data_IF_957698939560
#
_entry.id   IF_957698939560
#
_cell.length_a   1.000
_cell.length_b   1.000
_cell.length_c   1.000
_cell.angle_alpha   90.00
_cell.angle_beta   90.00
_cell.angle_gamma   90.00
#
_symmetry.space_group_name_H-M   'P 1'
#
loop_
_entity.id
_entity.type
_entity.pdbx_description
1 polymer ?
#
# COMPACT_ATOMS: atom_id res chain seq x y z
N UNK A 1 10.71 -24.29 7.79
CA UNK A 1 11.52 -25.73 7.47
C UNK A 1 11.87 -26.15 8.69
N UNK A 2 12.39 -25.23 9.75
CA UNK A 2 12.52 -26.13 10.76
C UNK A 2 11.95 -25.78 12.17
N UNK A 3 10.53 -26.23 12.32
CA UNK A 3 9.88 -25.73 13.59
C UNK A 3 10.60 -26.00 15.16
N UNK A 4 11.24 -26.78 15.14
CA UNK A 4 11.64 -27.52 16.84
C UNK A 4 13.11 -27.76 16.60
N UNK A 5 13.74 -27.28 15.74
CA UNK A 5 15.53 -27.51 15.99
C UNK A 5 16.07 -26.57 16.59
N UNK A 6 17.16 -26.38 17.63
CA UNK A 6 17.97 -25.35 18.25
C UNK A 6 18.76 -24.63 17.11
N UNK A 7 19.10 -25.38 16.16
CA UNK A 7 19.68 -24.99 15.03
C UNK A 7 20.01 -25.59 13.96
N UNK A 8 19.72 -25.11 12.76
CA UNK A 8 19.49 -25.87 11.50
C UNK A 8 21.22 -25.84 11.62
N UNK A 9 22.06 -25.62 11.67
CA UNK A 9 23.46 -25.33 11.20
C UNK A 9 24.52 -27.07 11.31
N UNK A 10 24.86 -27.20 9.98
CA UNK A 10 25.68 -28.53 10.36
C UNK A 10 24.18 -29.93 9.80
N UNK A 11 22.99 -29.17 9.39
CA UNK A 11 21.96 -30.18 8.63
C UNK A 11 22.26 -30.27 7.25
N UNK A 12 22.33 -31.41 6.84
CA UNK A 12 22.46 -31.92 5.33
C UNK A 12 20.97 -31.62 4.68
N UNK A 13 21.12 -31.31 3.56
CA UNK A 13 19.97 -31.17 2.57
C UNK A 13 20.24 -31.31 1.15
N UNK A 14 19.36 -32.16 0.42
CA UNK A 14 19.77 -32.89 -0.88
C UNK A 14 18.88 -31.31 -1.90
N UNK A 15 19.84 -30.99 -3.19
CA UNK A 15 19.45 -29.94 -3.75
C UNK A 15 20.05 -30.56 -4.76
N UNK A 16 18.80 -31.01 -5.70
CA UNK A 16 18.82 -31.44 -7.11
C UNK A 16 19.51 -32.74 -7.37
N UNK A 17 19.56 -33.86 -6.67
CA UNK A 17 20.29 -34.91 -6.05
C UNK A 17 21.77 -34.79 -5.94
N UNK A 18 22.32 -33.49 -5.27
CA UNK A 18 23.97 -32.67 -5.22
C UNK A 18 23.64 -32.76 -3.15
N UNK A 19 24.20 -33.40 -2.37
CA UNK A 19 24.40 -33.19 -1.38
C UNK A 19 24.92 -31.48 -0.55
N UNK A 20 24.22 -30.90 0.09
CA UNK A 20 24.72 -29.60 0.67
C UNK A 20 24.85 -29.78 1.95
N UNK A 21 25.36 -28.68 2.44
CA UNK A 21 25.30 -28.42 4.20
C UNK A 21 25.10 -27.14 4.59
N UNK A 22 24.32 -26.76 5.51
CA UNK A 22 23.82 -25.70 6.43
C UNK A 22 25.05 -24.96 6.62
N UNK A 23 25.40 -24.32 6.37
CA UNK A 23 27.08 -23.13 7.51
C UNK A 23 26.70 -22.31 7.84
N UNK A 24 25.55 -21.44 7.96
CA UNK A 24 24.88 -20.13 8.44
C UNK A 24 23.54 -19.30 7.96
N UNK A 25 23.02 -19.08 8.99
CA UNK A 25 21.78 -18.73 8.65
C UNK A 25 21.73 -16.84 8.76
N UNK A 26 21.46 -15.96 8.00
CA UNK A 26 21.50 -14.76 7.74
C UNK A 26 20.20 -14.23 7.74
N UNK A 27 19.79 -12.97 8.35
CA UNK A 27 18.51 -12.15 8.40
C UNK A 27 19.08 -11.91 7.15
N UNK A 28 18.14 -12.16 6.13
CA UNK A 28 17.84 -11.35 4.86
C UNK A 28 16.24 -10.39 4.70
N UNK A 29 16.79 -8.75 4.27
CA UNK A 29 15.51 -8.67 4.06
C UNK A 29 14.23 -9.38 3.29
N UNK A 30 13.23 -9.20 3.60
CA UNK A 30 11.79 -9.76 3.37
C UNK A 30 11.47 -9.81 1.96
N UNK A 31 11.44 -10.94 1.55
CA UNK A 31 11.11 -10.95 0.10
C UNK A 31 9.36 -11.27 0.07
N UNK A 32 8.93 -10.26 -0.71
CA UNK A 32 7.69 -10.18 -1.57
C UNK A 32 7.03 -11.78 -1.50
N UNK A 33 7.82 -12.76 -2.35
CA UNK A 33 7.11 -13.90 -2.70
C UNK A 33 7.81 -14.88 -1.14
N UNK A 34 7.01 -16.16 -1.15
CA UNK A 34 7.36 -17.39 -0.07
C UNK A 34 8.46 -18.36 -0.27
N UNK A 35 9.48 -17.67 -1.22
CA UNK A 35 10.41 -18.48 -1.42
C UNK A 35 11.34 -18.19 -0.90
N UNK A 36 12.24 -19.79 -0.84
CA UNK A 36 13.79 -20.24 0.10
C UNK A 36 14.66 -19.52 -0.73
N UNK A 37 15.06 -18.69 -0.36
CA UNK A 37 16.56 -18.29 -0.62
C UNK A 37 18.01 -18.76 0.01
N UNK A 38 18.94 -19.55 -0.79
CA UNK A 38 19.60 -19.95 -0.57
C UNK A 38 20.91 -19.43 -0.92
N UNK A 39 22.27 -19.19 -0.56
CA UNK A 39 23.23 -18.51 -0.55
C UNK A 39 24.39 -19.40 -0.86
N UNK A 40 24.83 -19.82 -1.84
CA UNK A 40 26.38 -20.36 -2.27
C UNK A 40 27.49 -20.09 -2.66
N UNK A 41 28.55 -20.31 -2.82
CA UNK A 41 29.52 -20.03 -3.90
C UNK A 41 29.51 -20.46 -5.24
N UNK A 42 29.55 -19.14 -6.41
CA UNK A 42 28.53 -19.46 -7.66
C UNK A 42 29.38 -20.80 -7.76
N UNK A 43 30.67 -21.21 -7.72
CA UNK A 43 31.34 -22.71 -8.35
C UNK A 43 30.41 -24.03 -7.90
N UNK A 44 29.63 -23.99 -6.72
CA UNK A 44 29.25 -24.66 -6.31
C UNK A 44 27.57 -24.78 -6.60
N UNK A 45 26.91 -23.84 -6.98
CA UNK A 45 25.64 -23.44 -8.05
C UNK A 45 25.29 -23.79 -9.03
N UNK A 46 26.71 -23.88 -10.29
CA UNK A 46 26.56 -24.37 -10.96
C UNK A 46 26.21 -26.02 -11.03
N UNK A 47 27.08 -26.49 -9.78
CA UNK A 47 26.58 -27.98 -9.57
C UNK A 47 24.86 -28.24 -9.10
N UNK A 48 24.39 -27.05 -8.58
CA UNK A 48 23.61 -27.24 -8.04
C UNK A 48 22.02 -27.26 -8.92
N UNK A 49 22.48 -26.55 -9.80
CA UNK A 49 21.05 -25.82 -11.15
C UNK A 49 21.67 -27.21 -12.14
N UNK A 50 20.77 -27.50 -12.66
CA UNK A 50 20.74 -28.35 -14.32
C UNK A 50 21.13 -27.19 -14.99
N UNK A 51 21.46 -27.85 -16.54
CA UNK A 51 22.35 -26.85 -17.96
C UNK A 51 21.55 -25.77 -18.41
N UNK A 52 21.18 -24.76 -17.69
CA UNK A 52 20.68 -23.24 -18.43
C UNK A 52 21.62 -23.15 -19.21
N UNK A 53 21.57 -22.60 -20.63
CA UNK A 53 22.43 -21.55 -21.35
C UNK A 53 23.02 -20.88 -20.76
N UNK A 54 22.42 -19.56 -19.71
CA UNK A 54 22.49 -18.62 -19.29
C UNK A 54 22.24 -18.62 -17.40
N UNK A 55 23.25 -18.53 -16.97
CA UNK A 55 23.17 -18.61 -15.20
C UNK A 55 23.76 -17.88 -14.36
N UNK A 56 24.23 -16.87 -14.86
CA UNK A 56 24.66 -15.59 -14.50
C UNK A 56 23.56 -14.54 -14.74
N UNK A 57 22.67 -14.24 -13.46
CA UNK A 57 22.24 -13.05 -13.37
C UNK A 57 22.55 -11.65 -13.82
N UNK A 58 23.59 -11.07 -13.11
CA UNK A 58 24.30 -9.82 -12.78
C UNK A 58 25.26 -10.12 -11.89
N UNK A 59 26.20 -9.05 -11.80
CA UNK A 59 27.35 -8.69 -11.24
C UNK A 59 27.49 -7.78 -10.42
N UNK A 60 27.34 -8.09 -9.35
CA UNK A 60 27.60 -6.73 -8.01
C UNK A 60 28.79 -6.01 -8.13
N UNK A 61 29.22 -4.82 -8.27
CA UNK A 61 30.50 -4.41 -8.59
C UNK A 61 30.04 -2.97 -7.39
N UNK A 62 31.53 -3.22 -6.42
CA UNK A 62 31.69 -1.70 -5.58
C UNK A 62 32.34 -0.95 -5.94
N UNK A 63 32.03 0.36 -5.77
CA UNK A 63 32.93 2.13 -5.79
C UNK A 63 33.83 1.68 -5.58
N UNK A 64 35.09 2.21 -6.31
CA UNK A 64 36.13 2.74 -4.89
C UNK A 64 36.15 4.43 -4.61
N UNK A 65 36.54 4.63 -3.22
CA UNK A 65 36.41 5.71 -2.67
C UNK A 65 36.63 7.07 -3.79
N UNK A 66 35.61 7.75 -3.41
CA UNK A 66 35.53 8.75 -4.91
C UNK A 66 34.83 8.61 -5.37
N UNK A 67 34.47 7.54 -6.06
CA UNK A 67 33.74 7.44 -7.42
C UNK A 67 32.36 7.63 -6.86
N UNK A 68 31.23 8.32 -7.98
CA UNK A 68 29.87 7.64 -7.88
C UNK A 68 29.37 6.56 -8.44
N UNK A 69 27.96 6.36 -7.93
CA UNK A 69 27.63 4.87 -8.68
C UNK A 69 27.15 5.47 -9.72
N UNK A 70 26.98 6.41 -10.23
CA UNK A 70 26.20 7.09 -11.57
C UNK A 70 27.58 7.24 -12.54
N UNK A 71 28.62 7.67 -11.86
CA UNK A 71 29.67 7.43 -12.68
C UNK A 71 30.52 6.32 -13.01
N UNK A 72 30.03 5.73 -11.94
CA UNK A 72 30.97 3.98 -12.34
C UNK A 72 29.79 3.47 -13.29
N UNK A 73 28.42 3.50 -12.95
CA UNK A 73 27.65 2.64 -13.90
C UNK A 73 27.72 3.02 -15.45
N UNK A 74 27.60 4.55 -15.59
CA UNK A 74 28.21 4.71 -17.31
C UNK A 74 29.61 4.54 -17.65
N UNK A 75 30.75 4.56 -17.06
CA UNK A 75 31.66 4.14 -17.60
C UNK A 75 31.89 2.52 -17.83
N UNK A 76 31.05 1.36 -16.92
CA UNK A 76 30.74 0.42 -17.16
C UNK A 76 29.95 0.16 -18.74
N UNK A 77 28.67 0.75 -18.73
CA UNK A 77 28.38 0.67 -19.77
C UNK A 77 28.76 1.14 -21.17
N UNK A 78 29.48 2.25 -21.54
CA UNK A 78 30.67 2.86 -21.83
C UNK A 78 31.51 1.77 -22.82
N UNK A 79 32.46 1.17 -21.71
CA UNK A 79 33.42 0.44 -21.81
C UNK A 79 33.14 -1.26 -22.19
N UNK A 80 32.16 -2.01 -21.82
CA UNK A 80 31.50 -2.62 -22.09
C UNK A 80 30.35 -3.15 -23.03
N UNK A 81 29.73 -2.46 -23.54
CA UNK A 81 28.07 -2.24 -23.77
C UNK A 81 26.80 -2.97 -23.01
N UNK A 82 27.59 -3.52 -22.00
CA UNK A 82 26.50 -4.21 -20.80
C UNK A 82 25.84 -2.90 -20.08
N UNK A 83 24.38 -3.31 -20.03
CA UNK A 83 23.83 -2.46 -19.18
C UNK A 83 24.25 -2.80 -17.58
N UNK A 84 24.57 -0.98 -16.85
CA UNK A 84 24.70 -1.05 -15.86
C UNK A 84 23.56 -0.39 -14.83
N UNK A 85 23.47 -0.93 -14.05
CA UNK A 85 22.54 0.39 -13.36
C UNK A 85 23.17 0.29 -11.85
N UNK A 86 22.69 1.52 -10.86
CA UNK A 86 23.21 1.89 -9.95
C UNK A 86 22.11 1.12 -9.18
N UNK A 87 22.42 1.01 -7.61
CA UNK A 87 21.25 0.34 -6.42
C UNK A 87 19.75 0.92 -6.83
N UNK A 88 19.90 1.91 -6.89
CA UNK A 88 18.65 3.08 -6.65
C UNK A 88 17.71 2.65 -8.27
N UNK A 89 18.45 2.89 -9.54
CA UNK A 89 17.76 2.28 -10.43
C UNK A 89 17.35 0.37 -10.41
N UNK A 90 18.47 -0.19 -9.89
CA UNK A 90 18.05 -1.68 -9.79
C UNK A 90 16.78 -2.18 -9.21
N UNK A 91 16.62 -1.47 -8.22
CA UNK A 91 15.39 -1.90 -7.14
C UNK A 91 14.58 -1.30 -8.04
N UNK A 92 14.10 0.16 -8.84
CA UNK A 92 12.96 0.40 -9.71
C UNK A 92 12.97 -0.63 -10.63
N UNK A 93 13.79 -0.66 -11.05
CA UNK A 93 13.80 -1.73 -12.34
C UNK A 93 13.18 -3.19 -11.90
N UNK A 94 13.09 -3.48 -11.09
CA UNK A 94 12.82 -4.44 -10.12
C UNK A 94 11.10 -4.87 -9.83
N UNK A 95 10.79 -3.16 -8.78
CA UNK A 95 9.77 -2.60 -8.72
C UNK A 95 8.66 -3.06 -10.29
N UNK A 96 9.52 -1.97 -11.40
CA UNK A 96 8.76 -1.65 -12.44
C UNK A 96 8.31 -3.75 -13.21
N UNK A 97 9.33 -4.24 -12.79
CA UNK A 97 9.00 -5.58 -13.56
C UNK A 97 7.77 -6.16 -12.07
N UNK A 98 7.55 -6.21 -11.25
CA UNK A 98 6.60 -6.79 -10.50
C UNK A 98 4.55 -5.65 -11.36
N UNK A 99 5.67 -4.25 -11.16
CA UNK A 99 3.93 -3.70 -12.03
C UNK A 99 3.86 -4.18 -12.69
N UNK A 100 4.86 -4.23 -14.20
CA UNK A 100 4.18 -4.70 -15.36
C UNK A 100 3.78 -6.02 -15.76
N UNK A 101 4.78 -6.90 -15.08
CA UNK A 101 4.78 -8.61 -15.31
C UNK A 101 3.50 -9.06 -13.90
N UNK A 102 3.11 -8.45 -12.86
CA UNK A 102 2.17 -8.93 -12.08
C UNK A 102 0.87 -8.16 -12.43
N UNK A 103 -0.58 -8.98 -12.27
CA UNK A 103 -1.54 -8.23 -11.81
C UNK A 103 -2.00 -7.60 -10.78
N UNK A 104 -0.62 -7.86 -9.78
CA UNK A 104 -0.92 -7.14 -8.60
C UNK A 104 -1.22 -5.88 -8.33
N UNK A 105 -0.72 -4.90 -8.96
CA UNK A 105 -1.34 -3.17 -9.55
C UNK A 105 -2.55 -2.88 -9.30
N UNK A 106 -2.96 -3.76 -10.24
CA UNK A 106 -4.35 -3.53 -10.79
C UNK A 106 -5.43 -4.33 -9.76
N UNK A 107 -5.11 -5.40 -8.85
CA UNK A 107 -5.86 -6.04 -8.26
C UNK A 107 -5.90 -4.95 -6.88
N UNK A 108 -5.18 -5.05 -6.25
CA UNK A 108 -5.28 -3.59 -5.65
C UNK A 108 -5.95 -2.70 -5.60
N UNK A 109 -5.54 -2.03 -6.94
CA UNK A 109 -6.02 -0.59 -7.23
C UNK A 109 -7.41 -1.17 -7.55
N UNK A 110 -8.14 -2.47 -8.07
CA UNK A 110 -9.23 -2.06 -7.91
C UNK A 110 -10.28 -2.42 -6.60
N UNK A 111 -9.83 -3.14 -5.59
CA UNK A 111 -10.11 -3.05 -4.26
C UNK A 111 -10.11 -1.79 -3.55
N UNK A 112 -9.22 -0.61 -3.98
CA UNK A 112 -9.37 0.81 -3.49
C UNK A 112 -9.89 1.11 -3.65
N UNK A 113 -10.45 1.11 -5.50
CA UNK A 113 -11.22 1.61 -6.28
C UNK A 113 -13.48 1.12 -5.44
N UNK A 114 -13.34 -0.06 -5.03
CA UNK A 114 -14.23 -0.62 -4.95
C UNK A 114 -14.69 -0.44 -3.03
N UNK A 115 -13.65 0.23 -2.78
CA UNK A 115 -13.65 0.55 -1.53
C UNK A 115 -13.92 2.16 -1.01
N UNK A 116 -13.40 2.59 -2.63
CA UNK A 116 -13.57 4.04 -2.53
C UNK A 116 -15.23 4.17 -2.93
N UNK A 117 -15.82 3.21 -3.90
CA UNK A 117 -17.40 3.45 -3.92
C UNK A 117 -18.59 3.08 -3.05
N UNK A 118 -18.38 2.19 -2.34
CA UNK A 118 -18.45 1.85 -1.44
C UNK A 118 -18.74 2.68 -0.11
N UNK A 119 -17.41 3.17 0.39
CA UNK A 119 -17.27 4.47 1.14
C UNK A 119 -18.09 5.55 0.41
N UNK A 120 -18.72 5.63 -0.56
CA UNK A 120 -19.21 7.21 -0.69
C UNK A 120 -20.65 6.94 -0.93
N UNK A 121 -21.02 5.75 -1.44
CA UNK A 121 -22.52 5.71 -1.13
C UNK A 121 -22.82 4.97 -0.19
N UNK A 122 -22.18 4.42 1.33
CA UNK A 122 -22.76 4.72 2.50
C UNK A 122 -22.87 5.79 3.28
N UNK A 123 -21.71 6.58 2.73
CA UNK A 123 -21.67 7.69 3.59
C UNK A 123 -22.60 8.48 3.30
N UNK A 124 -23.10 8.89 1.63
CA UNK A 124 -24.01 9.30 1.23
C UNK A 124 -25.38 9.29 1.65
N UNK A 125 -25.31 7.68 1.73
CA UNK A 125 -26.93 7.22 2.25
C UNK A 125 -27.04 7.73 3.74
N UNK A 126 -26.14 7.87 4.50
CA UNK A 126 -26.33 8.19 5.70
C UNK A 126 -26.36 9.85 6.27
N UNK A 127 -26.13 10.39 4.96
CA UNK A 127 -25.78 11.45 4.92
C UNK A 127 -27.99 12.27 4.61
N UNK A 128 -28.03 11.44 3.92
CA UNK A 128 -29.09 11.96 3.02
C UNK A 128 -30.51 11.46 4.10
N UNK A 129 -29.99 10.44 4.85
CA UNK A 129 -30.94 9.83 6.03
C UNK A 129 -30.62 10.95 7.15
N UNK A 130 -30.05 11.28 7.54
CA UNK A 130 -29.34 11.61 8.49
C UNK A 130 -29.98 13.14 8.31
N UNK A 131 -30.37 14.32 7.14
CA UNK A 131 -31.00 15.15 6.74
C UNK A 131 -32.30 15.09 6.82
N UNK A 132 -32.64 13.93 6.04
CA UNK A 132 -34.22 13.95 6.22
C UNK A 132 -34.88 13.90 7.36
N UNK A 133 -34.27 13.28 8.48
CA UNK A 133 -34.76 12.56 9.61
C UNK A 133 -34.80 14.31 10.13
N UNK A 134 -33.51 15.42 10.09
CA UNK A 134 -33.91 16.92 10.37
C UNK A 134 -33.99 17.81 9.79
N UNK A 135 -35.27 17.48 9.02
CA UNK A 135 -35.82 18.03 7.56
C UNK A 135 -36.28 19.68 8.59
N UNK A 136 -37.55 19.54 9.53
CA UNK A 136 -37.89 20.38 10.36
C UNK A 136 -36.90 20.85 11.46
N UNK A 137 -36.39 20.18 11.95
CA UNK A 137 -35.37 21.46 12.43
C UNK A 137 -34.56 22.17 12.00
N UNK A 138 -34.28 22.07 10.55
CA UNK A 138 -33.37 22.63 9.41
C UNK A 138 -34.79 23.08 9.17
N UNK A 139 -35.66 23.31 8.98
CA UNK A 139 -36.85 24.45 8.77
C UNK A 139 -37.18 25.49 9.57
N UNK A 140 -36.98 25.06 11.11
CA UNK A 140 -37.60 25.87 11.90
C UNK A 140 -35.71 26.85 12.34
N UNK A 141 -34.86 26.66 12.33
CA UNK A 141 -33.83 27.25 12.30
C UNK A 141 -33.90 28.54 10.93
N UNK A 142 -34.40 28.12 9.59
CA UNK A 142 -34.54 28.82 8.86
C UNK A 142 -35.52 30.30 8.90
N UNK A 143 -36.46 29.25 9.57
CA UNK A 143 -37.87 30.88 10.06
C UNK A 143 -37.39 31.35 10.97
N UNK A 144 -36.30 31.07 12.18
CA UNK A 144 -35.79 32.28 12.71
C UNK A 144 -34.54 33.32 12.47
N UNK A 145 -34.53 32.95 10.99
CA UNK A 145 -33.55 33.84 10.34
C UNK A 145 -32.11 32.97 9.77
N UNK A 146 -31.58 32.01 10.41
CA UNK A 146 -30.51 31.38 9.60
C UNK A 146 -30.45 30.88 8.29
N UNK A 147 -29.15 31.72 8.02
CA UNK A 147 -28.08 31.90 6.53
C UNK A 147 -28.57 30.40 6.05
N UNK A 148 -28.69 29.87 4.59
CA UNK A 148 -28.52 28.69 4.27
C UNK A 148 -26.90 28.17 4.40
N UNK A 149 -26.18 29.51 4.46
CA UNK A 149 -24.75 29.64 3.81
C UNK A 149 -24.28 28.84 5.81
N UNK A 150 -24.71 29.40 6.43
CA UNK A 150 -24.70 28.76 8.23
C UNK A 150 -25.29 27.43 8.64
N UNK A 151 -26.03 27.26 7.74
CA UNK A 151 -26.91 25.75 7.89
C UNK A 151 -26.03 24.96 7.37
N UNK A 152 -25.06 24.83 6.21
CA UNK A 152 -24.19 24.36 5.23
C UNK A 152 -23.20 24.06 6.12
N UNK A 153 -22.51 25.03 6.76
CA UNK A 153 -21.19 25.34 7.09
C UNK A 153 -21.18 24.50 8.84
N UNK A 154 -22.73 24.51 9.66
CA UNK A 154 -22.90 23.33 10.36
C UNK A 154 -22.82 22.12 10.01
N UNK A 155 -23.68 21.32 8.90
CA UNK A 155 -23.65 20.38 8.93
C UNK A 155 -22.42 19.75 8.10
N UNK A 156 -21.15 20.47 7.29
CA UNK A 156 -20.20 20.61 7.17
C UNK A 156 -19.33 20.08 8.30
N UNK A 157 -19.34 20.91 8.97
CA UNK A 157 -18.89 20.32 10.45
C UNK A 157 -18.75 19.00 11.01
N UNK A 158 -19.88 19.12 11.33
CA UNK A 158 -20.59 18.55 12.02
C UNK A 158 -19.56 17.20 10.80
N UNK A 159 -20.00 16.19 9.34
CA UNK A 159 -19.36 15.93 8.84
C UNK A 159 -18.02 15.70 8.72
N UNK A 160 -17.13 16.71 8.78
CA UNK A 160 -15.75 16.89 8.78
C UNK A 160 -15.52 16.34 10.60
N UNK A 161 -15.94 16.38 11.69
CA UNK A 161 -15.89 15.72 13.15
C UNK A 161 -15.83 13.97 12.70
N UNK A 162 -17.32 13.70 12.30
CA UNK A 162 -17.43 12.32 11.90
C UNK A 162 -16.57 11.78 11.13
N UNK A 163 -16.16 12.06 9.90
CA UNK A 163 -15.09 12.25 9.11
C UNK A 163 -13.74 12.07 10.11
N UNK A 164 -13.39 12.78 10.59
CA UNK A 164 -11.87 12.57 11.05
C UNK A 164 -12.11 11.88 12.66
N UNK A 165 -13.36 11.47 13.13
CA UNK A 165 -12.92 9.87 13.91
C UNK A 165 -13.16 9.23 12.80
N UNK A 166 -13.77 8.98 12.43
CA UNK A 166 -13.62 7.73 11.38
C UNK A 166 -12.29 7.44 10.75
N UNK A 167 -11.69 8.39 10.12
CA UNK A 167 -10.42 8.49 9.56
C UNK A 167 -9.58 8.04 11.00
N UNK A 168 -9.36 8.76 12.20
CA UNK A 168 -8.90 8.10 13.22
C UNK A 168 -8.89 6.67 13.52
N UNK A 169 -10.16 6.15 13.50
CA UNK A 169 -10.08 4.98 13.97
C UNK A 169 -9.51 4.01 12.91
N UNK A 170 -9.54 4.25 11.68
CA UNK A 170 -9.38 3.57 10.42
C UNK A 170 -7.88 3.32 10.32
N UNK A 171 -6.97 4.56 11.16
CA UNK A 171 -5.58 4.81 10.91
C UNK A 171 -5.48 3.81 12.15
N UNK A 172 -5.47 4.08 13.10
CA UNK A 172 -5.41 3.59 14.16
C UNK A 172 -5.28 1.80 14.66
N UNK A 173 -6.30 0.91 13.63
CA UNK A 173 -7.26 0.07 13.48
C UNK A 173 -5.86 -0.56 12.23
N UNK A 174 -5.34 0.00 11.23
CA UNK A 174 -3.96 -0.14 10.12
C UNK A 174 -3.02 -0.51 11.10
N UNK A 175 -2.55 0.63 11.55
CA UNK A 175 -1.08 0.83 12.80
C UNK A 175 -1.01 -0.53 13.73
N UNK A 176 -2.33 -0.61 14.53
CA UNK A 176 -2.38 -2.14 15.28
C UNK A 176 -2.38 -3.12 14.74
N UNK A 177 -3.20 -3.57 13.27
CA UNK A 177 -3.07 -4.43 12.36
C UNK A 177 -1.38 -4.85 11.57
N UNK A 178 -0.61 -3.84 11.58
CA UNK A 178 0.78 -3.79 11.03
C UNK A 178 1.74 -3.91 12.27
N UNK A 179 1.89 -3.62 13.77
CA UNK A 179 2.10 -3.48 14.91
C UNK A 179 1.93 -5.42 15.18
N UNK A 180 0.50 -6.06 15.05
CA UNK A 180 0.23 -6.96 15.66
C UNK A 180 0.76 -8.12 15.16
N UNK A 181 0.92 -8.01 13.58
CA UNK A 181 1.05 -9.35 12.65
C UNK A 181 2.40 -9.00 12.15
N UNK A 182 3.15 -7.75 12.39
CA UNK A 182 4.59 -7.53 12.39
C UNK A 182 6.00 -8.78 12.99
N UNK A 183 5.21 -9.66 13.99
CA UNK A 183 6.66 -10.82 14.28
C UNK A 183 6.09 -11.73 12.69
N UNK A 184 4.86 -11.94 12.58
CA UNK A 184 4.66 -13.14 11.44
C UNK A 184 5.76 -12.73 10.55
N UNK A 185 6.46 -13.74 10.10
CA UNK A 185 7.60 -13.90 8.75
C UNK A 185 6.77 -13.23 7.65
N UNK A 186 5.50 -13.63 6.95
CA UNK A 186 4.58 -13.45 6.50
C UNK A 186 4.26 -11.76 6.21
N UNK A 187 4.16 -11.08 7.13
CA UNK A 187 3.86 -9.87 7.05
C UNK A 187 5.09 -8.49 7.47
N UNK A 188 5.99 -9.35 7.81
CA UNK A 188 7.64 -8.33 8.11
C UNK A 188 7.76 -7.84 6.95
N UNK A 189 7.35 -7.28 5.92
CA UNK A 189 7.88 -7.04 4.50
C UNK A 189 6.38 -5.64 4.97
N UNK A 190 5.20 -5.34 5.46
CA UNK A 190 4.60 -4.85 5.22
C UNK A 190 4.85 -3.16 6.16
N UNK A 191 5.11 -2.48 5.67
CA UNK A 191 5.11 -1.33 6.29
C UNK A 191 3.96 0.45 5.74
N UNK A 192 3.89 0.69 6.54
CA UNK A 192 3.38 2.22 6.41
C UNK A 192 3.83 3.59 6.26
N UNK A 193 4.29 3.77 5.05
CA UNK A 193 5.16 4.89 4.59
C UNK A 193 3.81 6.11 4.65
N UNK A 194 4.06 7.02 5.30
CA UNK A 194 3.59 8.37 5.90
C UNK A 194 3.10 9.07 4.54
N UNK A 195 3.04 8.43 3.57
CA UNK A 195 2.56 9.11 2.27
C UNK A 195 1.21 8.42 2.17
N UNK A 196 0.90 6.82 2.83
CA UNK A 196 -0.27 6.51 2.48
C UNK A 196 -1.31 7.19 3.51
N UNK A 197 -1.29 7.31 4.77
CA UNK A 197 -2.15 8.15 5.76
C UNK A 197 -2.49 9.10 4.74
N UNK A 198 -1.53 10.07 4.65
CA UNK A 198 -1.63 11.29 3.77
C UNK A 198 -2.51 11.23 2.49
N UNK A 199 -2.26 9.93 1.37
CA UNK A 199 -3.31 9.71 0.46
C UNK A 199 -4.88 9.64 0.60
N UNK A 200 -4.68 8.59 2.11
CA UNK A 200 -6.34 8.18 2.46
C UNK A 200 -6.58 9.35 3.01
N UNK A 201 -6.18 10.21 3.69
CA UNK A 201 -6.84 11.18 4.18
C UNK A 201 -7.18 12.42 3.01
N UNK A 202 -6.89 12.23 2.18
CA UNK A 202 -7.41 13.28 0.74
C UNK A 202 -8.22 12.69 0.27
N UNK A 203 -8.61 11.31 0.10
CA UNK A 203 -9.57 10.34 -0.29
C UNK A 203 -10.88 10.21 0.40
N UNK A 204 -10.73 10.44 1.96
CA UNK A 204 -11.47 10.50 2.54
C UNK A 204 -12.60 12.29 2.91
N UNK A 205 -11.52 12.87 2.82
CA UNK A 205 -11.90 14.07 2.69
C UNK A 205 -12.96 14.33 1.06
N UNK A 206 -12.09 13.84 -0.20
CA UNK A 206 -12.49 14.10 -0.97
C UNK A 206 -14.42 12.97 -1.18
N UNK A 207 -14.41 11.83 -0.57
CA UNK A 207 -15.94 10.94 -0.29
C UNK A 207 -16.65 12.17 0.37
N UNK A 208 -16.37 12.67 1.91
CA UNK A 208 -17.25 13.26 2.37
C UNK A 208 -17.43 14.70 1.65
N UNK A 209 -16.69 15.66 0.83
CA UNK A 209 -16.85 16.60 -0.78
C UNK A 209 -18.02 16.15 -1.23
N UNK A 210 -17.67 15.38 -1.67
CA UNK A 210 -18.54 14.85 -2.65
C UNK A 210 -19.78 14.28 -2.25
N UNK A 211 -20.04 13.82 -1.10
CA UNK A 211 -21.53 12.86 -0.46
C UNK A 211 -22.07 14.43 0.42
N UNK A 212 -21.07 15.30 0.62
CA UNK A 212 -22.06 16.51 1.61
C UNK A 212 -22.48 17.41 0.37
N UNK A 213 -22.01 17.53 -0.94
CA UNK A 213 -22.57 18.06 -2.09
C UNK A 213 -23.74 17.90 -2.45
N UNK A 214 -23.77 16.02 -3.10
CA UNK A 214 -24.88 15.68 -3.12
C UNK A 214 -25.68 15.44 -1.91
N UNK A 215 -25.60 15.69 -1.20
CA UNK A 215 -26.81 15.53 -0.36
C UNK A 215 -27.11 17.15 -0.17
N UNK A 216 -26.45 18.05 0.02
CA UNK A 216 -26.92 19.35 0.16
C UNK A 216 -27.78 19.63 -1.61
N UNK A 217 -27.15 18.96 -2.56
CA UNK A 217 -28.08 19.45 -3.78
C UNK A 217 -29.32 18.71 -3.71
N UNK A 218 -29.94 17.79 -3.23
CA UNK A 218 -31.16 17.20 -3.01
C UNK A 218 -31.97 17.89 -1.71
N UNK A 219 -31.35 18.06 -0.94
CA UNK A 219 -32.20 19.41 -0.20
C UNK A 219 -32.46 20.73 -0.87
N UNK A 220 -31.63 21.01 -1.84
CA UNK A 220 -32.08 22.11 -2.37
C UNK A 220 -33.28 21.88 -3.27
N UNK A 221 -33.34 21.01 -4.19
CA UNK A 221 -34.27 20.62 -5.06
C UNK A 221 -35.47 20.03 -4.81
N UNK A 222 -35.53 19.73 -3.30
CA UNK A 222 -36.56 19.27 -2.47
C UNK A 222 -37.63 20.42 -2.38
N UNK A 223 -38.40 20.26 -3.26
CA UNK A 223 -39.45 21.58 -2.97
C UNK A 223 -39.97 22.22 -1.84
N UNK A 224 -39.99 23.25 -1.32
CA UNK A 224 -40.96 23.44 -0.11
C UNK A 224 -42.40 23.23 0.07
N UNK A 225 -42.99 22.45 -0.86
CA UNK A 225 -44.44 22.34 -1.12
C UNK A 225 -44.35 20.54 -0.34
N UNK A 226 -43.73 19.79 -0.52
CA UNK A 226 -43.37 18.74 0.09
C UNK A 226 -43.66 18.44 1.77
N UNK A 227 -43.46 19.75 2.37
CA UNK A 227 -43.54 19.30 3.93
C UNK A 227 -44.89 20.09 4.40
N UNK A 228 -45.90 20.44 3.31
CA UNK A 228 -47.39 20.73 3.89
C UNK A 228 -48.13 19.17 3.56
N UNK A 229 -47.58 18.38 3.30
CA UNK A 229 -49.06 17.32 3.27
C UNK A 229 -47.89 16.01 4.18
#
# INVERSE_FOLDING_TARGET
>A
MFPDQPSPLGEMLELNDQRAVIRGVADATPSFTSTVVLYTRYSQALRYVPGTRNRLSFVLVGAADGVSADTLAARITEQTGLRARTRDEFAQDGVDFIIENTGIPFNFGITVLLGFIVGVAIVGLTFSLFIRDNIKQFGALKAIGVTNRKLIGMVAAQAGMVGAIGYALGLVGTVLFIWGFGSNPTFKGFYLPWQIPLFSLVGVALILAMTGWMAMRSVLKAEPAAVFR
#
